data_IF_070160331976
#
_entry.id   IF_070160331976
#
_cell.length_a   1.000
_cell.length_b   1.000
_cell.length_c   1.000
_cell.angle_alpha   90.00
_cell.angle_beta   90.00
_cell.angle_gamma   90.00
#
_symmetry.space_group_name_H-M   'P 1'
#
loop_
_entity.id
_entity.type
_entity.pdbx_description
1 polymer ?
#
# COMPACT_ATOMS: atom_id res chain seq x y z
N UNK A 1 -33.88 18.13 16.62
CA UNK A 1 -33.06 18.16 15.36
C UNK A 1 -33.84 16.99 14.37
N UNK A 2 -33.69 15.73 15.07
CA UNK A 2 -34.68 14.49 14.41
C UNK A 2 -36.10 15.06 14.04
N UNK A 3 -36.47 15.32 14.85
CA UNK A 3 -37.76 16.07 14.52
C UNK A 3 -37.86 17.25 13.42
N UNK A 4 -37.16 18.34 13.56
CA UNK A 4 -37.65 19.42 12.63
C UNK A 4 -37.04 18.53 10.98
N UNK A 5 -36.54 17.37 11.19
CA UNK A 5 -36.26 17.29 9.77
C UNK A 5 -37.85 16.42 9.12
N UNK A 6 -38.43 15.55 10.23
CA UNK A 6 -39.40 14.44 9.93
C UNK A 6 -40.41 15.59 9.56
N UNK A 7 -40.53 16.62 10.48
CA UNK A 7 -41.27 18.21 9.53
C UNK A 7 -41.39 18.83 8.87
N UNK A 8 -40.42 18.49 8.12
CA UNK A 8 -39.50 18.95 6.78
C UNK A 8 -39.51 20.59 6.89
N UNK A 9 -39.01 21.08 7.83
CA UNK A 9 -37.81 22.40 8.22
C UNK A 9 -36.89 21.86 7.85
N UNK A 10 -35.87 20.96 7.80
CA UNK A 10 -34.64 21.04 7.44
C UNK A 10 -34.52 19.36 6.66
N UNK A 11 -34.20 19.66 5.36
CA UNK A 11 -32.88 18.30 4.36
C UNK A 11 -31.71 18.32 4.87
N UNK A 12 -31.97 16.74 4.86
CA UNK A 12 -30.14 16.03 5.09
C UNK A 12 -29.58 16.33 3.87
N UNK A 13 -28.53 16.75 3.52
CA UNK A 13 -27.84 16.84 2.63
C UNK A 13 -26.56 16.42 2.22
N UNK A 14 -26.21 15.30 1.86
CA UNK A 14 -24.41 15.08 1.77
C UNK A 14 -23.22 15.61 0.63
N UNK A 15 -22.86 15.64 1.78
CA UNK A 15 -21.68 16.39 0.68
C UNK A 15 -20.01 15.68 0.97
N UNK A 16 -19.58 15.21 -0.27
CA UNK A 16 -18.72 14.48 -0.22
C UNK A 16 -17.29 15.33 -1.08
N UNK A 17 -16.04 15.25 -0.27
CA UNK A 17 -15.33 15.62 -0.51
C UNK A 17 -14.08 14.53 -0.59
N UNK A 18 -13.50 14.16 -2.21
CA UNK A 18 -12.60 13.51 -2.59
C UNK A 18 -10.91 13.76 -2.31
N UNK A 19 -10.87 14.92 -1.72
CA UNK A 19 -9.25 15.57 -1.43
C UNK A 19 -8.93 15.05 0.02
N UNK A 20 -9.95 14.54 0.99
CA UNK A 20 -9.49 14.44 2.46
C UNK A 20 -8.33 13.54 2.46
N UNK A 21 -8.07 13.72 3.87
CA UNK A 21 -6.70 12.58 4.38
C UNK A 21 -7.16 11.87 5.26
N UNK A 22 -6.99 10.86 5.35
CA UNK A 22 -7.81 9.33 6.06
C UNK A 22 -6.37 8.97 6.70
N UNK A 23 -6.47 8.51 8.08
CA UNK A 23 -5.45 7.60 8.65
C UNK A 23 -5.25 6.16 8.22
N UNK A 24 -4.15 5.55 7.60
CA UNK A 24 -4.54 4.19 6.86
C UNK A 24 -4.47 3.03 7.91
N UNK A 25 -5.10 2.01 7.53
CA UNK A 25 -4.65 1.08 8.40
C UNK A 25 -3.83 0.30 7.88
N UNK A 26 -3.12 -0.41 9.11
CA UNK A 26 -1.83 -1.05 8.16
C UNK A 26 -2.12 -2.63 7.66
N UNK A 27 -2.45 -2.12 6.30
CA UNK A 27 -2.38 -3.61 5.33
C UNK A 27 -1.55 -3.45 3.63
N UNK A 28 -0.40 -3.51 3.87
CA UNK A 28 0.32 -3.75 2.77
C UNK A 28 1.63 -3.90 2.95
N UNK A 29 2.07 -5.04 2.58
CA UNK A 29 3.43 -5.69 3.12
C UNK A 29 3.42 -5.46 0.75
N UNK A 30 5.16 -4.25 0.70
CA UNK A 30 5.41 -4.11 -0.55
C UNK A 30 6.03 -5.82 -0.72
N UNK A 31 5.64 -6.86 -2.02
CA UNK A 31 6.50 -8.14 -1.74
C UNK A 31 6.99 -7.54 -3.45
N UNK A 32 8.32 -6.63 -3.14
CA UNK A 32 9.06 -6.02 -4.34
C UNK A 32 10.22 -6.66 -4.00
N UNK A 33 11.38 -7.71 -4.76
CA UNK A 33 12.52 -8.46 -4.69
C UNK A 33 13.73 -7.50 -5.11
N UNK A 34 14.55 -7.23 -4.94
CA UNK A 34 15.58 -6.59 -5.05
C UNK A 34 16.38 -7.53 -6.42
N UNK A 35 16.34 -6.92 -7.41
CA UNK A 35 17.41 -7.89 -8.70
C UNK A 35 18.29 -7.45 -7.95
N UNK A 36 19.54 -8.80 -8.45
CA UNK A 36 20.79 -9.15 -8.01
C UNK A 36 21.57 -8.72 -9.37
N UNK A 37 22.37 -7.78 -9.10
CA UNK A 37 23.60 -6.98 -10.17
C UNK A 37 24.00 -8.34 -10.77
N UNK A 38 24.66 -8.07 -11.78
CA UNK A 38 26.01 -9.14 -12.19
C UNK A 38 26.84 -8.88 -11.66
N UNK A 39 26.88 -7.50 -10.62
CA UNK A 39 28.59 -7.53 -9.73
C UNK A 39 28.63 -8.35 -8.58
N UNK A 40 27.11 -9.10 -8.75
CA UNK A 40 27.46 -9.88 -7.33
C UNK A 40 27.84 -11.24 -8.15
N UNK A 41 27.68 -12.24 -9.44
CA UNK A 41 27.95 -13.07 -9.30
C UNK A 41 29.53 -13.16 -9.68
N UNK A 42 30.13 -12.08 -9.85
CA UNK A 42 31.17 -11.61 -10.28
C UNK A 42 32.27 -11.56 -9.07
N UNK A 43 31.68 -11.03 -7.84
CA UNK A 43 32.25 -11.00 -7.00
C UNK A 43 32.69 -12.34 -6.10
N UNK A 44 31.26 -13.23 -6.29
CA UNK A 44 30.79 -14.51 -5.51
C UNK A 44 32.34 -15.59 -6.54
N UNK A 45 32.53 -15.34 -7.71
CA UNK A 45 33.68 -16.40 -8.53
C UNK A 45 35.22 -15.33 -8.01
N UNK A 46 35.17 -14.57 -8.36
CA UNK A 46 36.40 -13.79 -7.38
C UNK A 46 36.78 -14.90 -5.92
N UNK A 47 35.86 -14.27 -4.99
CA UNK A 47 36.06 -15.21 -3.81
C UNK A 47 36.12 -16.87 -3.51
N UNK A 48 35.32 -17.82 -4.53
CA UNK A 48 35.65 -19.14 -4.95
C UNK A 48 36.83 -19.57 -5.45
N UNK A 49 37.83 -18.33 -6.63
CA UNK A 49 38.86 -18.80 -7.52
C UNK A 49 40.26 -18.46 -5.88
N UNK A 50 40.14 -16.79 -5.19
CA UNK A 50 40.82 -16.84 -4.26
C UNK A 50 41.21 -17.91 -2.93
N UNK A 51 39.87 -18.67 -2.67
CA UNK A 51 39.99 -19.85 -1.51
C UNK A 51 40.05 -21.20 -2.28
N UNK A 52 40.31 -21.13 -3.19
CA UNK A 52 41.16 -22.14 -4.38
C UNK A 52 42.25 -22.52 -4.19
N UNK A 53 42.72 -21.57 -4.50
CA UNK A 53 44.44 -20.83 -4.84
C UNK A 53 45.12 -21.36 -3.43
N UNK A 54 44.17 -20.90 -2.27
CA UNK A 54 44.85 -20.92 -1.23
C UNK A 54 44.69 -22.77 -0.90
N UNK A 55 43.55 -23.10 -1.03
CA UNK A 55 43.80 -24.71 -0.74
C UNK A 55 44.76 -25.35 -1.32
N UNK A 56 45.04 -24.60 -2.23
CA UNK A 56 46.15 -25.81 -3.10
C UNK A 56 47.69 -25.67 -2.52
N UNK A 57 47.70 -24.23 -2.31
CA UNK A 57 49.53 -23.59 -1.72
C UNK A 57 49.55 -24.60 -0.34
N UNK A 58 48.33 -24.77 0.64
CA UNK A 58 48.11 -25.29 2.11
C UNK A 58 48.49 -27.36 1.54
N UNK A 59 48.42 -27.64 0.66
CA UNK A 59 48.83 -29.02 0.17
C UNK A 59 49.96 -30.06 0.11
N UNK A 60 50.60 -29.07 0.07
CA UNK A 60 52.56 -29.28 -0.04
C UNK A 60 53.33 -28.97 1.15
N UNK A 61 52.87 -28.88 2.34
CA UNK A 61 53.44 -29.01 3.49
C UNK A 61 52.80 -29.92 4.17
N UNK A 62 53.21 -31.43 4.55
CA UNK A 62 53.26 -31.75 5.86
C UNK A 62 52.01 -32.80 5.98
N UNK A 63 51.79 -34.14 5.32
CA UNK A 63 50.57 -35.36 5.49
C UNK A 63 51.78 -36.72 4.82
N UNK A 64 51.89 -37.36 6.46
CA UNK A 64 52.97 -38.91 5.67
C UNK A 64 51.66 -40.04 5.03
N UNK A 65 52.06 -40.46 4.24
CA UNK A 65 51.57 -41.43 3.59
C UNK A 65 50.44 -42.52 3.72
N UNK A 66 50.36 -42.64 5.27
CA UNK A 66 49.53 -44.59 5.53
C UNK A 66 47.95 -43.30 5.15
N UNK A 67 47.68 -42.41 5.55
CA UNK A 67 46.27 -41.95 5.66
C UNK A 67 45.86 -40.69 4.53
N UNK A 68 46.25 -41.25 3.44
CA UNK A 68 46.43 -40.23 2.39
C UNK A 68 44.76 -40.33 1.93
N UNK A 69 44.37 -41.29 1.98
CA UNK A 69 42.73 -42.10 1.32
C UNK A 69 41.54 -41.07 2.27
N UNK A 70 41.62 -41.47 3.24
CA UNK A 70 41.07 -40.88 4.45
C UNK A 70 40.56 -39.51 4.84
N UNK A 71 41.55 -38.83 4.57
CA UNK A 71 42.06 -37.22 4.57
C UNK A 71 41.50 -36.92 3.05
N UNK A 72 41.82 -37.27 2.10
CA UNK A 72 41.18 -37.21 1.14
C UNK A 72 39.71 -37.25 1.07
N UNK A 73 39.24 -38.06 1.90
CA UNK A 73 37.77 -38.46 1.57
C UNK A 73 37.38 -37.03 2.95
N UNK A 74 37.83 -36.88 3.14
CA UNK A 74 37.15 -35.88 4.91
C UNK A 74 37.37 -34.47 4.16
N UNK A 75 38.61 -34.38 3.13
CA UNK A 75 38.85 -32.98 2.60
C UNK A 75 37.75 -32.76 1.70
N UNK A 76 37.60 -33.23 0.95
CA UNK A 76 36.43 -33.56 -0.41
C UNK A 76 35.06 -33.39 0.33
N UNK A 77 34.41 -33.96 1.67
CA UNK A 77 33.12 -33.74 2.02
C UNK A 77 33.59 -32.22 2.65
N UNK A 78 34.13 -31.96 3.37
CA UNK A 78 34.12 -31.09 4.04
C UNK A 78 34.01 -29.82 2.81
N UNK A 79 34.60 -29.80 1.72
CA UNK A 79 35.04 -29.05 0.88
C UNK A 79 33.32 -29.32 0.06
N UNK A 80 32.58 -30.11 -0.49
CA UNK A 80 31.51 -30.23 -0.75
C UNK A 80 30.86 -29.40 0.45
N UNK A 81 30.72 -29.81 2.10
CA UNK A 81 29.86 -28.97 2.91
C UNK A 81 30.09 -27.75 3.03
N UNK A 82 31.57 -27.19 2.61
CA UNK A 82 31.20 -25.71 2.86
C UNK A 82 30.53 -24.90 1.34
N UNK A 83 31.11 -25.72 0.16
CA UNK A 83 30.51 -24.73 -0.70
C UNK A 83 29.00 -25.10 -1.09
N UNK A 84 28.65 -25.75 -0.85
CA UNK A 84 27.16 -26.15 0.21
C UNK A 84 26.11 -25.91 0.48
N UNK A 85 27.26 -24.81 2.24
CA UNK A 85 26.37 -24.03 3.00
C UNK A 85 26.86 -22.50 2.03
N UNK A 86 27.93 -22.25 1.73
CA UNK A 86 27.93 -21.13 1.01
C UNK A 86 26.98 -20.95 -0.17
N UNK A 87 26.67 -22.03 -0.92
CA UNK A 87 25.15 -22.02 -1.82
C UNK A 87 24.21 -21.90 -1.04
N UNK A 88 23.62 -22.79 0.09
CA UNK A 88 22.78 -21.94 0.94
C UNK A 88 22.63 -20.54 1.12
N UNK A 89 23.76 -20.13 1.92
CA UNK A 89 24.00 -18.55 2.05
C UNK A 89 23.89 -17.81 1.16
N UNK A 90 24.45 -17.97 -0.08
CA UNK A 90 23.99 -17.29 -1.29
C UNK A 90 22.79 -17.23 -2.18
N UNK A 91 21.66 -18.60 -2.05
CA UNK A 91 20.63 -18.82 -2.25
C UNK A 91 19.65 -18.20 -0.97
N UNK A 92 20.49 -17.95 -0.37
CA UNK A 92 19.73 -16.78 1.08
C UNK A 92 18.43 -17.09 1.46
N UNK A 93 18.43 -19.16 2.05
CA UNK A 93 17.52 -19.53 3.41
C UNK A 93 17.66 -18.57 4.43
N UNK A 94 18.41 -17.59 4.83
CA UNK A 94 18.74 -16.52 5.53
C UNK A 94 17.51 -15.30 4.85
N UNK A 95 17.13 -15.19 3.79
CA UNK A 95 15.97 -14.18 3.30
C UNK A 95 14.30 -14.52 3.53
N UNK A 96 14.60 -16.05 4.13
CA UNK A 96 13.42 -16.25 4.74
C UNK A 96 13.65 -15.91 6.44
N UNK A 97 14.50 -15.76 6.78
CA UNK A 97 14.83 -15.49 8.20
C UNK A 97 15.23 -14.05 8.75
N UNK A 98 15.45 -13.33 7.93
CA UNK A 98 15.48 -12.04 7.89
C UNK A 98 14.56 -11.21 6.79
N UNK A 99 13.36 -10.73 7.66
CA UNK A 99 12.24 -9.75 7.74
C UNK A 99 13.26 -8.90 8.07
N UNK A 100 14.31 -8.04 7.23
CA UNK A 100 14.94 -7.11 7.74
C UNK A 100 14.13 -5.92 7.05
N UNK A 101 13.08 -4.66 7.16
CA UNK A 101 12.48 -3.79 6.78
C UNK A 101 13.63 -3.42 5.59
N UNK A 102 13.13 -2.91 4.61
CA UNK A 102 13.92 -1.86 3.71
C UNK A 102 14.43 -0.87 4.14
N UNK A 103 15.71 -0.55 4.03
CA UNK A 103 16.32 0.58 4.18
C UNK A 103 15.89 1.92 4.43
N UNK A 104 15.70 1.98 5.63
CA UNK A 104 14.62 3.31 6.58
C UNK A 104 16.32 4.03 5.89
N UNK A 105 15.82 5.15 5.40
CA UNK A 105 16.73 6.44 6.04
C UNK A 105 15.89 6.89 7.26
N UNK A 106 16.56 6.83 8.44
CA UNK A 106 16.88 7.38 9.75
C UNK A 106 16.19 8.75 9.78
N UNK A 107 15.18 8.69 9.38
CA UNK A 107 14.32 10.06 9.62
C UNK A 107 13.29 10.00 11.27
N UNK A 108 13.57 10.49 11.88
CA UNK A 108 13.01 9.93 13.10
C UNK A 108 11.68 9.80 12.92
N UNK A 109 11.24 8.43 13.43
CA UNK A 109 9.72 8.10 13.33
C UNK A 109 9.37 8.44 14.73
N UNK A 110 8.96 9.63 14.66
CA UNK A 110 7.56 10.10 14.86
C UNK A 110 6.62 9.32 14.18
N UNK A 111 5.86 8.50 15.21
CA UNK A 111 4.27 7.71 14.78
C UNK A 111 3.49 8.62 13.93
N UNK A 112 4.21 8.52 12.69
CA UNK A 112 3.48 9.22 11.63
C UNK A 112 2.37 8.18 11.55
N UNK A 113 1.03 8.55 11.66
CA UNK A 113 -0.08 7.13 11.46
C UNK A 113 -0.03 8.08 9.67
N UNK A 114 0.34 6.57 8.53
CA UNK A 114 0.52 7.21 7.62
C UNK A 114 -0.54 7.75 6.84
N UNK A 115 -1.41 8.82 6.68
CA UNK A 115 -1.91 9.87 6.05
C UNK A 115 -2.63 9.29 4.51
N UNK A 116 -3.39 8.94 4.26
CA UNK A 116 -3.61 8.39 2.72
C UNK A 116 -4.71 9.72 2.36
N UNK A 117 -4.76 9.72 0.92
CA UNK A 117 -5.95 10.20 0.53
C UNK A 117 -7.33 9.45 0.02
N UNK A 118 -8.63 10.01 0.76
CA UNK A 118 -9.87 9.37 1.18
C UNK A 118 -11.26 10.00 0.87
N UNK A 119 -11.85 9.60 0.22
CA UNK A 119 -13.14 9.87 0.28
C UNK A 119 -13.64 10.44 1.45
N UNK A 120 -14.41 11.37 2.15
CA UNK A 120 -15.18 11.66 3.21
C UNK A 120 -16.86 12.33 2.84
N UNK A 121 -17.46 11.39 3.78
CA UNK A 121 -18.87 12.22 3.74
C UNK A 121 -19.26 13.59 4.93
N UNK A 122 -19.66 14.65 4.24
CA UNK A 122 -19.87 15.79 5.33
C UNK A 122 -21.71 15.70 5.49
N UNK A 123 -21.97 15.49 6.63
CA UNK A 123 -23.80 15.55 6.70
C UNK A 123 -24.23 16.62 7.24
N UNK A 124 -24.45 17.64 6.10
CA UNK A 124 -24.88 19.20 5.93
C UNK A 124 -26.15 18.99 6.17
N UNK A 125 -27.21 20.21 6.78
CA UNK A 125 -28.47 20.42 6.89
C UNK A 125 -28.90 21.82 6.31
N UNK A 126 -30.03 22.22 5.48
CA UNK A 126 -30.51 22.87 4.79
C UNK A 126 -31.77 23.17 5.51
N UNK A 127 -32.08 24.20 5.62
CA UNK A 127 -33.22 24.49 5.94
C UNK A 127 -33.97 24.73 4.38
N UNK A 128 -35.30 24.42 4.28
CA UNK A 128 -36.59 24.51 3.58
C UNK A 128 -37.45 25.68 4.48
N UNK A 129 -37.68 26.70 3.52
CA UNK A 129 -38.57 27.57 4.15
C UNK A 129 -40.06 27.55 3.83
N UNK A 130 -40.23 26.47 3.42
CA UNK A 130 -41.58 25.63 3.28
C UNK A 130 -42.43 25.99 4.31
N UNK A 131 -42.11 25.87 5.60
CA UNK A 131 -42.60 26.19 7.04
C UNK A 131 -42.40 27.24 7.83
N UNK A 132 -42.91 28.53 8.09
CA UNK A 132 -42.35 29.45 8.71
C UNK A 132 -42.09 29.50 9.95
N UNK A 133 -43.30 28.80 10.90
CA UNK A 133 -43.46 28.52 12.10
C UNK A 133 -43.82 27.45 12.79
N UNK A 134 -43.40 26.92 13.58
CA UNK A 134 -43.73 25.23 13.87
C UNK A 134 -44.19 25.13 15.49
N UNK A 135 -44.98 25.10 15.89
CA UNK A 135 -45.34 24.32 17.22
C UNK A 135 -45.84 23.21 17.28
N UNK A 136 -44.64 22.08 17.79
CA UNK A 136 -44.33 21.40 17.72
C UNK A 136 -44.38 20.51 19.58
N UNK A 137 -44.69 19.00 19.45
CA UNK A 137 -44.22 18.31 20.83
C UNK A 137 -43.39 17.48 20.60
N UNK A 138 -42.23 16.88 21.20
CA UNK A 138 -41.37 16.11 21.18
C UNK A 138 -42.18 15.26 22.67
N UNK A 139 -42.45 13.70 22.26
CA UNK A 139 -42.62 12.84 22.83
C UNK A 139 -41.32 12.00 23.30
N UNK A 140 -40.62 12.21 24.67
CA UNK A 140 -40.02 11.39 24.99
C UNK A 140 -39.77 10.09 26.34
N UNK A 141 -40.59 8.91 25.58
CA UNK A 141 -41.16 8.08 26.37
C UNK A 141 -42.02 8.76 27.33
N UNK A 142 -42.03 8.85 28.86
CA UNK A 142 -42.52 9.23 29.84
C UNK A 142 -43.38 10.63 29.99
N UNK A 143 -42.35 11.89 29.44
CA UNK A 143 -42.57 12.67 29.37
C UNK A 143 -42.83 13.39 27.80
N UNK A 144 -43.43 14.96 27.37
CA UNK A 144 -43.66 15.20 26.34
C UNK A 144 -42.85 16.60 26.61
N UNK A 145 -42.34 17.20 25.50
CA UNK A 145 -41.32 18.87 25.39
C UNK A 145 -42.51 19.25 24.20
N UNK A 146 -42.44 20.38 24.59
CA UNK A 146 -43.27 21.25 23.35
C UNK A 146 -42.12 22.20 23.16
N UNK A 147 -42.04 22.50 21.53
CA UNK A 147 -41.22 23.81 21.28
C UNK A 147 -41.75 24.28 20.03
N UNK A 148 -41.07 25.33 19.71
CA UNK A 148 -41.94 26.34 19.09
C UNK A 148 -40.29 26.80 18.35
N UNK A 149 -40.41 27.08 16.72
CA UNK A 149 -39.45 27.16 16.07
C UNK A 149 -40.01 28.64 15.05
N UNK A 150 -39.76 29.80 14.99
CA UNK A 150 -39.66 30.57 14.29
C UNK A 150 -38.72 31.52 13.38
N UNK A 151 -38.43 31.38 12.16
CA UNK A 151 -37.58 32.07 11.55
C UNK A 151 -37.48 33.76 11.70
N UNK A 152 -36.58 34.12 12.21
CA UNK A 152 -36.18 35.69 12.40
C UNK A 152 -36.25 36.21 10.37
N UNK A 153 -37.11 37.10 10.16
CA UNK A 153 -37.00 38.24 9.19
C UNK A 153 -35.72 38.65 8.97
N UNK A 154 -35.67 38.47 7.25
CA UNK A 154 -34.49 38.65 6.44
C UNK A 154 -33.16 38.08 7.23
N UNK A 155 -33.33 37.06 7.70
CA UNK A 155 -31.89 36.54 7.79
C UNK A 155 -32.13 34.93 7.84
N UNK A 156 -31.05 33.94 7.87
CA UNK A 156 -31.46 32.42 7.90
C UNK A 156 -31.01 32.42 9.28
N UNK A 157 -31.71 33.07 10.31
CA UNK A 157 -31.54 32.68 11.89
C UNK A 157 -32.80 32.05 11.93
N UNK A 158 -33.26 31.14 12.88
CA UNK A 158 -34.17 30.39 13.41
C UNK A 158 -33.68 30.38 15.48
N UNK A 159 -35.21 30.86 15.86
CA UNK A 159 -35.78 30.64 17.26
C UNK A 159 -36.05 29.34 17.45
N UNK A 160 -35.86 29.16 18.54
CA UNK A 160 -36.07 27.89 18.95
C UNK A 160 -35.99 28.15 20.44
N UNK A 161 -37.33 27.71 20.83
CA UNK A 161 -37.92 27.78 21.92
C UNK A 161 -38.12 26.59 22.71
N UNK A 162 -37.92 25.89 23.43
CA UNK A 162 -37.90 24.80 24.58
C UNK A 162 -37.82 24.72 25.77
N UNK A 163 -38.84 23.79 26.13
CA UNK A 163 -39.55 23.84 27.36
C UNK A 163 -38.63 23.04 28.32
N UNK A 164 -38.04 23.78 29.37
CA UNK A 164 -36.95 23.11 29.94
C UNK A 164 -37.74 21.71 31.09
N UNK A 165 -38.72 20.96 30.83
CA UNK A 165 -38.90 20.43 31.93
C UNK A 165 -38.57 18.86 31.85
N UNK A 166 -37.91 18.60 30.65
CA UNK A 166 -37.67 17.32 30.53
C UNK A 166 -36.15 16.70 29.92
N UNK A 167 -35.38 15.76 30.15
CA UNK A 167 -34.26 15.17 29.24
C UNK A 167 -34.71 14.07 28.13
N UNK A 168 -34.52 14.61 26.93
CA UNK A 168 -34.55 13.63 26.01
C UNK A 168 -33.24 13.02 25.31
N UNK A 169 -32.21 13.42 26.23
CA UNK A 169 -30.70 12.71 25.52
C UNK A 169 -30.69 11.79 25.17
N UNK A 170 -31.86 10.61 26.07
CA UNK A 170 -31.18 9.06 25.92
C UNK A 170 -32.07 8.57 24.57
N UNK A 171 -33.14 9.27 24.41
CA UNK A 171 -34.19 8.64 23.31
C UNK A 171 -33.49 9.33 21.48
N UNK A 172 -32.78 10.74 21.94
CA UNK A 172 -32.59 11.14 20.56
C UNK A 172 -31.23 11.55 20.72
N UNK A 173 -30.21 10.92 20.54
CA UNK A 173 -29.18 10.85 20.97
C UNK A 173 -28.18 12.58 19.82
N UNK A 174 -27.51 13.15 19.99
CA UNK A 174 -26.79 14.50 19.87
C UNK A 174 -26.59 13.83 17.98
N UNK A 175 -26.94 14.61 16.60
CA UNK A 175 -26.48 14.31 15.58
C UNK A 175 -24.86 14.95 15.55
N UNK A 176 -23.68 14.27 15.07
CA UNK A 176 -22.60 14.29 14.89
C UNK A 176 -22.18 15.21 13.55
N UNK A 177 -21.98 16.28 13.41
CA UNK A 177 -21.58 16.84 12.18
C UNK A 177 -19.80 15.97 11.74
N UNK A 178 -19.33 15.04 12.70
CA UNK A 178 -18.12 14.90 11.62
C UNK A 178 -18.06 14.14 10.52
N UNK A 179 -17.24 14.62 9.80
CA UNK A 179 -16.62 13.60 8.59
C UNK A 179 -16.31 12.10 8.43
N UNK A 180 -16.97 11.62 7.85
CA UNK A 180 -16.99 10.00 7.90
C UNK A 180 -16.17 9.47 6.63
N UNK A 181 -15.56 8.63 6.83
CA UNK A 181 -14.86 7.81 5.78
C UNK A 181 -15.90 7.57 4.81
N UNK A 182 -15.99 7.41 3.71
CA UNK A 182 -16.89 6.13 2.41
C UNK A 182 -15.95 5.44 2.26
N UNK A 183 -16.54 4.41 2.40
CA UNK A 183 -15.94 2.76 2.14
C UNK A 183 -16.85 2.07 0.92
N UNK A 184 -16.25 2.40 -0.56
CA UNK A 184 -17.02 2.29 -1.19
C UNK A 184 -17.63 0.46 -1.34
N UNK A 185 -18.51 0.03 -2.09
CA UNK A 185 -18.81 -1.25 -1.90
C UNK A 185 -18.89 -1.59 -3.90
N UNK A 186 -17.97 -2.82 -4.27
CA UNK A 186 -17.90 -2.95 -5.43
C UNK A 186 -19.57 -2.20 -6.32
N UNK A 187 -20.45 -2.53 -5.84
CA UNK A 187 -21.56 -2.60 -6.60
C UNK A 187 -22.28 -1.00 -6.82
N UNK A 188 -21.69 0.14 -5.38
CA UNK A 188 -21.82 1.55 -5.70
C UNK A 188 -21.06 1.91 -6.86
N UNK A 189 -19.74 1.51 -7.40
CA UNK A 189 -18.47 1.72 -8.07
C UNK A 189 -19.45 1.32 -9.87
N UNK A 190 -19.92 0.27 -9.68
CA UNK A 190 -20.85 0.15 -11.15
C UNK A 190 -21.66 1.22 -11.15
N UNK A 191 -22.48 1.35 -10.31
CA UNK A 191 -23.48 2.11 -10.54
C UNK A 191 -23.59 3.92 -10.77
N UNK A 192 -22.14 4.09 -10.25
CA UNK A 192 -21.38 5.10 -10.92
C UNK A 192 -20.89 5.25 -12.13
N UNK A 193 -20.51 4.00 -12.44
CA UNK A 193 -20.02 4.12 -14.00
C UNK A 193 -21.34 4.32 -14.94
N UNK A 194 -22.41 3.76 -14.56
CA UNK A 194 -23.50 3.56 -15.25
C UNK A 194 -24.11 4.80 -15.45
N UNK A 195 -23.88 5.54 -14.53
CA UNK A 195 -24.50 7.10 -14.67
C UNK A 195 -23.64 8.08 -14.71
N UNK A 196 -22.46 8.38 -15.79
CA UNK A 196 -21.18 8.95 -15.92
C UNK A 196 -22.06 10.15 -16.50
N UNK A 197 -21.26 10.95 -15.77
CA UNK A 197 -21.77 12.59 -16.61
C UNK A 197 -21.08 12.77 -17.75
N UNK A 198 -21.99 13.44 -18.52
CA UNK A 198 -22.20 13.55 -19.73
C UNK A 198 -20.40 14.39 -20.40
N UNK A 199 -19.57 13.58 -21.17
CA UNK A 199 -18.11 13.97 -21.05
C UNK A 199 -18.29 14.67 -22.90
N UNK A 200 -17.72 15.24 -22.81
CA UNK A 200 -17.73 15.88 -24.37
C UNK A 200 -16.36 15.14 -24.97
N UNK A 201 -16.35 13.95 -26.31
CA UNK A 201 -15.16 13.99 -26.56
C UNK A 201 -14.24 15.03 -27.56
N UNK A 202 -12.94 15.08 -27.65
CA UNK A 202 -11.88 15.81 -28.62
C UNK A 202 -12.63 15.06 -30.29
N UNK A 203 -12.91 16.54 -31.25
CA UNK A 203 -13.67 16.42 -32.33
C UNK A 203 -12.64 15.30 -32.89
N UNK A 204 -11.52 15.33 -33.36
CA UNK A 204 -10.19 14.61 -34.57
C UNK A 204 -9.86 13.72 -32.86
N UNK A 205 -9.20 12.07 -33.51
CA UNK A 205 -8.41 11.57 -32.87
C UNK A 205 -7.22 11.28 -34.15
N UNK A 206 -5.89 12.04 -33.98
CA UNK A 206 -5.34 11.32 -34.66
C UNK A 206 -4.12 10.30 -34.04
N UNK A 207 -4.54 9.07 -34.18
CA UNK A 207 -3.90 8.35 -33.71
C UNK A 207 -2.88 7.57 -34.53
N UNK A 208 -2.36 8.24 -35.67
CA UNK A 208 -1.36 7.82 -36.90
C UNK A 208 -0.20 8.80 -37.36
N UNK A 209 0.89 8.93 -37.44
CA UNK A 209 1.68 9.57 -38.16
C UNK A 209 2.03 9.22 -39.13
N UNK A 210 2.06 9.48 -40.34
CA UNK A 210 2.66 8.59 -41.92
C UNK A 210 4.56 8.79 -41.71
N UNK A 211 4.40 9.60 -40.75
CA UNK A 211 6.11 9.38 -40.39
C UNK A 211 6.09 8.68 -39.46
N UNK A 212 5.73 8.03 -38.44
CA UNK A 212 5.92 7.17 -37.52
C UNK A 212 6.40 6.00 -37.32
N UNK A 213 7.62 5.56 -37.27
CA UNK A 213 8.12 4.87 -37.26
C UNK A 213 7.50 3.53 -36.44
N UNK A 214 6.86 2.89 -36.66
CA UNK A 214 6.09 1.62 -35.65
C UNK A 214 7.16 0.36 -35.78
N UNK A 215 8.55 0.38 -36.32
CA UNK A 215 9.34 -0.70 -36.41
C UNK A 215 10.58 -0.58 -35.30
N UNK A 216 10.58 0.40 -34.37
CA UNK A 216 11.15 0.78 -33.30
C UNK A 216 11.16 0.17 -32.21
N UNK A 217 10.95 -1.13 -31.93
CA UNK A 217 10.70 -2.19 -30.98
C UNK A 217 11.72 -2.27 -29.97
N UNK A 218 11.78 -1.25 -29.30
CA UNK A 218 13.01 -1.51 -28.07
C UNK A 218 13.32 -3.21 -27.72
N UNK A 219 14.79 -2.75 -28.58
CA UNK A 219 15.89 -4.39 -28.26
C UNK A 219 15.80 -4.55 -27.13
N UNK A 220 15.32 -5.53 -26.40
CA UNK A 220 16.20 -5.96 -25.25
C UNK A 220 17.14 -6.69 -25.58
N UNK A 221 18.22 -6.26 -24.87
CA UNK A 221 19.71 -7.15 -24.88
C UNK A 221 19.07 -8.23 -24.31
N UNK A 222 18.37 -9.43 -25.89
CA UNK A 222 18.58 -11.22 -25.34
C UNK A 222 20.38 -10.85 -24.24
N UNK A 223 20.18 -11.47 -23.09
CA UNK A 223 21.18 -11.74 -22.56
C UNK A 223 22.28 -12.99 -23.31
N UNK A 224 22.39 -12.79 -23.82
CA UNK A 224 23.47 -13.80 -24.41
C UNK A 224 24.78 -13.67 -23.60
N UNK A 225 24.21 -15.90 -23.24
CA UNK A 225 25.64 -16.17 -22.37
C UNK A 225 26.90 -16.30 -23.25
N UNK A 226 27.60 -15.69 -22.95
CA UNK A 226 29.12 -15.06 -23.77
C UNK A 226 29.84 -16.85 -23.92
N UNK A 227 29.58 -17.54 -25.03
CA UNK A 227 30.02 -18.24 -25.23
C UNK A 227 31.71 -18.40 -24.85
N UNK A 228 32.29 -17.77 -24.97
CA UNK A 228 33.92 -17.72 -24.52
C UNK A 228 33.81 -17.58 -22.86
N UNK A 229 32.88 -16.64 -22.30
CA UNK A 229 32.88 -16.56 -20.78
C UNK A 229 32.96 -17.89 -20.48
N UNK A 230 31.64 -18.94 -21.26
CA UNK A 230 31.32 -20.17 -20.82
C UNK A 230 32.68 -21.10 -20.86
N UNK A 231 33.24 -20.98 -21.96
CA UNK A 231 34.53 -21.69 -22.50
C UNK A 231 35.54 -21.79 -21.23
N UNK A 232 35.79 -19.99 -20.93
CA UNK A 232 36.73 -19.47 -19.85
C UNK A 232 36.38 -20.40 -18.44
N UNK A 233 34.86 -20.44 -18.33
CA UNK A 233 34.74 -20.20 -17.00
C UNK A 233 34.75 -22.51 -16.66
N UNK A 234 34.69 -23.00 -17.67
CA UNK A 234 34.66 -24.62 -18.16
C UNK A 234 36.41 -25.19 -18.20
N UNK A 235 37.29 -24.15 -18.97
CA UNK A 235 38.48 -24.35 -18.56
C UNK A 235 39.22 -23.98 -17.41
N UNK A 236 39.20 -22.61 -16.64
CA UNK A 236 39.60 -22.71 -14.95
C UNK A 236 39.03 -23.77 -14.10
N UNK A 237 37.52 -24.05 -14.36
CA UNK A 237 37.13 -25.83 -13.75
C UNK A 237 38.15 -26.99 -13.94
N UNK A 238 38.67 -27.17 -15.27
CA UNK A 238 39.04 -27.95 -15.82
C UNK A 238 40.68 -28.26 -15.00
N UNK A 239 41.18 -26.73 -15.17
CA UNK A 239 42.13 -26.15 -14.79
C UNK A 239 42.69 -26.59 -13.10
N UNK A 240 41.63 -26.57 -12.33
CA UNK A 240 41.80 -26.66 -10.58
C UNK A 240 41.04 -27.90 -10.17
N UNK A 241 41.19 -28.88 -11.44
CA UNK A 241 40.24 -30.04 -10.94
C UNK A 241 41.83 -30.99 -11.39
#
# INVERSE_FOLDING_TARGET
>A
MTTLIQMGMFKRVSLFDYQAMCKTNSHSVSSARPLLSVSSIIESLICIFETRIQSLLHQTSSVPFSLQSFYALASTFKWFLSNFLLFLLEFNFCSFWHTEPFADAYVPKKKWNPLQPCDTEYPSFIHEPSVKETNSIIKCGRCQKMFVVQQIPESNLLMLVVQGDCDCSRQYPPITLEPKEVKYNASVKCDRMRSQKIRRRPESCHAYHPQENANDCGGASFIRLSGLLLLLCLSCALLVL
#
